data_IF_078043327853
#
_entry.id   IF_078043327853
#
_cell.length_a   1.000
_cell.length_b   1.000
_cell.length_c   1.000
_cell.angle_alpha   90.00
_cell.angle_beta   90.00
_cell.angle_gamma   90.00
#
_symmetry.space_group_name_H-M   'P 1'
#
loop_
_entity.id
_entity.type
_entity.pdbx_description
1 polymer ?
#
# COMPACT_ATOMS: atom_id res chain seq x y z
N UNK A 1 -38.38 10.03 -0.07
CA UNK A 1 -37.15 11.27 0.26
C UNK A 1 -36.46 11.43 -0.77
N UNK A 2 -36.36 12.76 -1.72
CA UNK A 2 -35.95 13.38 -2.54
C UNK A 2 -33.90 13.07 -2.49
N UNK A 3 -33.44 12.84 -3.77
CA UNK A 3 -32.03 12.69 -4.02
C UNK A 3 -31.73 13.65 -3.49
N UNK A 4 -30.62 14.63 -2.79
CA UNK A 4 -30.44 16.04 -2.99
C UNK A 4 -29.67 16.08 -4.12
N UNK A 5 -30.07 17.12 -4.75
CA UNK A 5 -29.65 17.90 -6.15
C UNK A 5 -27.57 17.70 -6.09
N UNK A 6 -27.12 17.26 -6.71
CA UNK A 6 -25.44 17.34 -6.75
C UNK A 6 -25.33 18.59 -7.19
N UNK A 7 -25.18 20.22 -6.59
CA UNK A 7 -24.96 21.32 -7.33
C UNK A 7 -23.39 21.22 -7.49
N UNK A 8 -23.35 21.19 -9.15
CA UNK A 8 -21.94 20.98 -9.93
C UNK A 8 -21.40 22.73 -9.91
N UNK A 9 -20.47 23.59 -8.55
CA UNK A 9 -20.36 24.62 -8.59
C UNK A 9 -19.49 24.53 -9.69
N UNK A 10 -18.63 24.77 -10.69
CA UNK A 10 -17.91 24.73 -11.94
C UNK A 10 -17.29 26.05 -11.43
N UNK A 11 -15.44 25.26 -10.77
CA UNK A 11 -14.45 26.89 -10.75
C UNK A 11 -13.67 26.83 -11.52
N UNK A 12 -13.99 27.01 -12.87
CA UNK A 12 -12.94 26.83 -13.71
C UNK A 12 -11.60 28.02 -13.25
N UNK A 13 -9.98 27.64 -13.22
CA UNK A 13 -9.17 28.02 -13.05
C UNK A 13 -8.87 27.82 -14.52
N UNK A 14 -7.85 29.13 -15.08
CA UNK A 14 -8.17 29.41 -16.53
C UNK A 14 -6.39 29.21 -16.91
N UNK A 15 -5.81 28.64 -16.31
CA UNK A 15 -4.26 27.85 -16.32
C UNK A 15 -4.22 27.06 -17.51
N UNK A 16 -4.10 27.13 -18.93
CA UNK A 16 -4.37 26.07 -19.91
C UNK A 16 -3.89 25.01 -19.94
N UNK A 17 -5.25 24.05 -19.95
CA UNK A 17 -4.68 22.75 -20.60
C UNK A 17 -4.49 21.39 -19.65
N UNK A 18 -5.02 22.20 -18.16
CA UNK A 18 -5.50 20.94 -17.44
C UNK A 18 -6.78 20.21 -16.64
N UNK A 19 -7.29 19.05 -17.66
CA UNK A 19 -8.31 18.65 -16.93
C UNK A 19 -8.27 18.12 -15.41
N UNK A 20 -8.29 18.60 -14.17
CA UNK A 20 -8.66 17.79 -13.45
C UNK A 20 -9.19 16.35 -13.33
N UNK A 21 -8.92 15.62 -12.67
CA UNK A 21 -9.27 13.84 -13.00
C UNK A 21 -10.73 14.17 -11.73
N UNK A 22 -11.43 15.26 -12.41
CA UNK A 22 -13.12 15.43 -11.50
C UNK A 22 -13.84 14.46 -11.57
N UNK A 23 -13.42 13.14 -10.96
CA UNK A 23 -14.77 11.88 -10.44
C UNK A 23 -14.28 12.30 -9.08
N UNK A 24 -13.86 13.41 -8.13
CA UNK A 24 -14.39 13.18 -6.18
C UNK A 24 -15.28 13.78 -6.38
N UNK A 25 -15.65 12.73 -5.56
CA UNK A 25 -17.32 12.70 -4.58
C UNK A 25 -17.26 14.08 -3.94
N UNK A 26 -17.81 14.53 -3.32
CA UNK A 26 -17.83 15.87 -2.15
C UNK A 26 -17.17 15.75 -1.23
N UNK A 27 -17.14 14.03 -0.74
CA UNK A 27 -16.70 13.10 0.17
C UNK A 27 -15.48 13.08 0.22
N UNK A 28 -14.31 12.83 -1.15
CA UNK A 28 -13.29 12.81 -1.35
C UNK A 28 -12.22 14.10 -1.13
N UNK A 29 -11.17 13.81 0.09
CA UNK A 29 -10.40 15.23 0.24
C UNK A 29 -9.35 15.04 -0.98
N UNK A 30 -9.42 17.45 -1.12
CA UNK A 30 -8.45 17.11 -2.15
C UNK A 30 -7.25 16.71 -1.29
N UNK A 31 -6.28 16.26 -2.21
CA UNK A 31 -5.18 15.81 -1.81
C UNK A 31 -3.75 17.03 -1.94
N UNK A 32 -3.81 17.36 -0.78
CA UNK A 32 -2.27 18.03 -0.17
C UNK A 32 -1.19 18.24 -1.75
N UNK A 33 -0.78 16.61 -1.88
CA UNK A 33 0.54 16.92 -2.92
C UNK A 33 0.03 16.05 -3.89
N UNK A 34 0.05 16.05 -5.49
CA UNK A 34 -0.19 14.75 -6.01
C UNK A 34 0.97 15.01 -7.06
N UNK A 35 1.97 13.87 -7.43
CA UNK A 35 2.90 13.52 -7.62
C UNK A 35 2.20 12.31 -9.37
N UNK A 36 2.46 13.34 -10.45
CA UNK A 36 1.46 12.49 -11.59
C UNK A 36 2.52 12.34 -12.51
N UNK A 37 2.56 10.57 -12.83
CA UNK A 37 4.14 9.96 -13.49
C UNK A 37 3.34 9.52 -14.72
N UNK A 38 3.58 10.13 -15.69
CA UNK A 38 3.27 9.37 -16.80
C UNK A 38 4.42 9.10 -18.06
N UNK A 39 4.58 8.09 -18.44
CA UNK A 39 5.58 7.21 -19.28
C UNK A 39 5.90 8.53 -20.49
N UNK A 40 7.69 8.74 -20.86
CA UNK A 40 7.97 9.40 -21.97
C UNK A 40 9.03 8.62 -22.32
N UNK A 41 8.50 8.00 -23.68
CA UNK A 41 9.74 7.44 -23.99
C UNK A 41 10.09 5.59 -23.56
N UNK A 42 11.20 6.25 -23.06
CA UNK A 42 11.88 4.96 -22.40
C UNK A 42 11.75 5.40 -20.79
N UNK A 43 11.60 6.74 -20.47
CA UNK A 43 11.97 7.25 -19.44
C UNK A 43 10.37 7.72 -19.08
N UNK A 44 9.84 8.69 -17.81
CA UNK A 44 9.33 9.24 -17.51
C UNK A 44 9.49 10.61 -17.19
N UNK A 45 7.77 11.03 -17.32
CA UNK A 45 7.27 12.62 -16.92
C UNK A 45 6.73 12.96 -15.70
N UNK A 46 7.47 13.85 -14.59
CA UNK A 46 6.90 14.13 -13.29
C UNK A 46 5.95 15.84 -14.00
N UNK A 47 4.15 15.73 -13.29
CA UNK A 47 4.25 16.85 -13.00
C UNK A 47 3.39 16.46 -11.52
N UNK A 48 3.65 17.82 -11.28
CA UNK A 48 3.40 17.92 -9.43
C UNK A 48 2.37 18.71 -9.29
N UNK A 49 1.08 18.71 -8.96
CA UNK A 49 -0.50 19.53 -8.50
C UNK A 49 -0.78 19.58 -6.87
N UNK A 50 0.05 20.59 -6.31
CA UNK A 50 -0.81 20.88 -5.25
C UNK A 50 -1.65 22.21 -4.73
N UNK A 51 -2.97 21.91 -4.25
CA UNK A 51 -3.87 22.71 -3.31
C UNK A 51 -3.56 23.39 -2.35
N UNK A 52 -2.35 22.90 -1.70
CA UNK A 52 -1.67 23.66 -0.48
C UNK A 52 -1.23 24.90 -0.38
N UNK A 53 -1.15 25.86 -0.07
CA UNK A 53 -0.93 26.95 -0.40
C UNK A 53 0.63 27.43 -0.06
N UNK A 54 1.52 26.80 0.73
CA UNK A 54 2.76 26.63 1.22
C UNK A 54 3.61 26.13 0.09
N UNK A 55 3.39 24.64 -0.17
CA UNK A 55 3.56 24.03 -1.50
C UNK A 55 3.44 24.63 -2.72
N UNK A 56 2.72 25.18 -3.08
CA UNK A 56 2.25 25.93 -3.76
C UNK A 56 3.01 27.12 -3.94
N UNK A 57 3.08 28.07 -2.89
CA UNK A 57 4.48 28.95 -3.35
C UNK A 57 5.59 28.37 -3.28
N UNK A 58 6.17 27.05 -2.74
CA UNK A 58 7.48 26.77 -3.02
C UNK A 58 7.73 26.03 -4.04
N UNK A 59 6.84 25.62 -5.19
CA UNK A 59 7.03 24.97 -6.34
C UNK A 59 6.99 25.93 -7.19
N UNK A 60 6.19 27.02 -7.27
CA UNK A 60 6.01 28.05 -8.46
C UNK A 60 5.71 27.76 -9.45
N UNK A 61 6.37 27.87 -10.38
CA UNK A 61 6.03 27.75 -11.72
C UNK A 61 7.16 26.31 -11.99
N UNK A 62 8.19 25.92 -11.37
CA UNK A 62 8.55 24.56 -11.41
C UNK A 62 7.93 23.39 -10.89
N UNK A 63 6.97 22.98 -11.63
CA UNK A 63 6.06 21.54 -11.40
C UNK A 63 6.24 20.66 -11.99
N UNK A 64 7.19 20.43 -13.26
CA UNK A 64 6.90 19.36 -14.30
C UNK A 64 8.36 19.48 -14.40
N UNK A 65 9.29 18.04 -15.02
CA UNK A 65 10.32 17.41 -15.33
C UNK A 65 10.56 15.99 -15.82
N UNK A 66 11.63 16.05 -16.23
CA UNK A 66 11.12 14.19 -16.68
C UNK A 66 12.40 13.58 -16.03
N UNK A 67 11.81 12.35 -15.32
CA UNK A 67 12.32 11.30 -14.31
C UNK A 67 13.50 10.44 -15.11
N UNK A 68 14.45 10.69 -15.65
CA UNK A 68 15.43 9.85 -16.48
C UNK A 68 15.68 8.50 -16.04
N UNK A 69 14.35 7.94 -15.31
CA UNK A 69 14.95 6.39 -14.67
C UNK A 69 13.74 5.93 -15.86
N UNK A 70 14.21 5.12 -16.28
CA UNK A 70 13.60 3.61 -17.09
C UNK A 70 12.91 2.80 -16.21
N UNK A 71 12.22 1.83 -16.52
CA UNK A 71 11.21 0.82 -15.44
C UNK A 71 11.88 0.09 -14.73
N UNK A 72 13.36 -0.51 -15.63
CA UNK A 72 14.39 -1.49 -15.05
C UNK A 72 15.29 -0.96 -14.28
N UNK A 73 15.62 0.42 -14.46
CA UNK A 73 16.42 1.31 -13.19
C UNK A 73 15.87 1.31 -11.72
N UNK A 74 14.34 2.12 -12.13
CA UNK A 74 13.92 2.30 -10.93
C UNK A 74 13.79 0.89 -10.18
N UNK A 75 13.18 -0.22 -10.67
CA UNK A 75 12.80 -1.26 -10.25
C UNK A 75 14.48 -1.86 -9.64
N UNK A 76 15.50 -2.14 -10.07
CA UNK A 76 16.97 -2.21 -9.52
C UNK A 76 16.92 -0.78 -8.18
N UNK A 77 16.61 0.09 -8.27
CA UNK A 77 16.59 0.98 -6.69
C UNK A 77 15.97 0.44 -5.38
N UNK A 78 15.07 0.04 -6.60
CA UNK A 78 13.42 -0.17 -5.52
C UNK A 78 13.41 -1.53 -4.84
N UNK A 79 14.56 -2.79 -5.29
CA UNK A 79 14.83 -3.80 -4.81
C UNK A 79 16.34 -3.29 -4.14
N UNK A 80 16.92 -2.68 -4.04
CA UNK A 80 17.97 -2.20 -3.33
C UNK A 80 17.49 -1.57 -2.04
N UNK A 81 16.41 -0.89 -1.54
CA UNK A 81 15.44 -0.24 -0.75
C UNK A 81 15.26 -1.99 -0.04
N UNK A 82 14.21 -2.56 -0.75
CA UNK A 82 13.18 -3.87 0.04
C UNK A 82 14.52 -4.91 0.44
N UNK A 83 15.19 -5.15 -0.12
CA UNK A 83 16.72 -6.06 0.18
C UNK A 83 16.80 -5.58 1.69
N UNK A 84 17.50 -4.21 1.32
CA UNK A 84 17.68 -3.71 2.91
C UNK A 84 16.78 -3.58 4.01
N UNK A 85 15.57 -3.51 3.80
CA UNK A 85 14.50 -3.87 4.73
C UNK A 85 14.52 -5.40 4.92
N UNK A 86 14.34 -5.89 4.33
CA UNK A 86 14.33 -7.55 4.48
C UNK A 86 15.57 -8.10 5.58
N UNK A 87 16.87 -7.47 4.65
CA UNK A 87 17.54 -8.50 5.66
C UNK A 87 18.14 -7.48 6.88
N UNK A 88 17.74 -6.23 7.39
CA UNK A 88 17.87 -5.27 8.31
C UNK A 88 16.74 -5.55 9.47
N UNK A 89 15.61 -5.72 8.98
CA UNK A 89 14.49 -5.55 9.30
C UNK A 89 13.96 -7.51 9.82
N UNK A 90 13.98 -7.51 8.69
CA UNK A 90 12.79 -9.14 8.77
C UNK A 90 14.04 -10.18 9.29
N UNK A 91 15.66 -10.52 8.80
CA UNK A 91 16.32 -11.33 9.28
C UNK A 91 17.21 -10.67 10.71
N UNK A 92 16.72 -9.78 10.79
CA UNK A 92 17.29 -9.19 12.41
C UNK A 92 17.43 -10.06 13.50
N UNK A 93 18.76 -10.88 13.80
CA UNK A 93 18.77 -11.44 15.06
C UNK A 93 19.30 -10.29 16.31
N UNK A 94 18.69 -10.98 17.37
CA UNK A 94 19.57 -10.75 18.42
C UNK A 94 20.95 -11.30 18.33
N UNK A 95 21.34 -11.07 19.76
CA UNK A 95 22.73 -11.66 20.34
C UNK A 95 22.71 -12.89 20.57
N UNK A 96 21.64 -13.47 20.69
CA UNK A 96 21.43 -14.95 20.68
C UNK A 96 21.04 -15.58 19.12
N UNK A 97 21.02 -15.05 18.26
CA UNK A 97 20.05 -15.77 17.15
C UNK A 97 18.64 -15.80 16.33
N UNK A 98 18.38 -14.99 17.31
CA UNK A 98 16.61 -15.09 17.74
C UNK A 98 16.04 -14.20 16.59
N UNK A 99 15.35 -14.37 15.57
CA UNK A 99 14.94 -13.62 14.80
C UNK A 99 13.79 -12.70 15.70
N UNK A 100 14.23 -11.53 15.85
CA UNK A 100 13.18 -10.77 16.92
C UNK A 100 11.92 -10.50 16.49
N UNK A 101 11.87 -9.95 15.19
CA UNK A 101 10.97 -8.98 14.10
C UNK A 101 10.25 -10.59 13.74
N UNK A 102 10.50 -11.65 13.62
CA UNK A 102 9.93 -12.64 13.33
C UNK A 102 9.17 -13.38 14.09
N UNK A 103 9.65 -13.07 15.71
CA UNK A 103 8.94 -13.50 16.99
C UNK A 103 8.01 -12.83 17.52
N UNK A 104 8.02 -11.26 17.83
CA UNK A 104 7.60 -10.48 18.10
C UNK A 104 6.93 -9.24 17.59
N UNK A 105 5.50 -9.32 17.40
CA UNK A 105 5.07 -7.76 16.70
C UNK A 105 5.39 -6.89 18.03
N UNK A 106 5.05 -7.21 19.02
CA UNK A 106 5.04 -5.69 20.07
C UNK A 106 6.74 -6.05 20.89
N UNK A 107 7.35 -4.76 20.39
CA UNK A 107 8.54 -4.51 20.75
C UNK A 107 9.10 -4.07 21.96
N UNK A 108 8.23 -3.16 22.58
CA UNK A 108 8.34 -2.18 24.35
C UNK A 108 9.18 -2.95 24.95
N UNK A 109 9.57 -4.30 25.32
CA UNK A 109 10.69 -4.78 26.02
C UNK A 109 11.73 -4.69 25.29
N UNK A 110 11.65 -4.52 24.63
CA UNK A 110 13.26 -4.78 23.11
C UNK A 110 13.48 -3.26 22.33
N UNK A 111 13.25 -2.28 22.68
CA UNK A 111 13.29 -1.06 22.15
C UNK A 111 14.58 -1.05 21.39
N UNK A 112 15.29 -1.14 21.90
CA UNK A 112 16.76 -0.96 21.30
C UNK A 112 16.99 -1.93 19.83
N UNK A 113 15.81 -2.65 19.36
CA UNK A 113 15.85 -3.52 18.25
C UNK A 113 15.47 -2.50 16.87
N UNK A 114 14.54 -1.45 17.56
CA UNK A 114 14.17 -0.58 16.15
C UNK A 114 15.27 0.42 16.14
N UNK A 115 15.87 1.09 17.54
CA UNK A 115 17.34 1.63 17.23
C UNK A 115 18.23 0.92 16.52
N UNK A 116 18.49 0.17 16.38
CA UNK A 116 19.69 -0.85 15.69
C UNK A 116 19.80 -0.92 13.75
N UNK A 117 18.05 -1.11 13.90
CA UNK A 117 17.35 -0.78 12.37
C UNK A 117 17.19 0.16 11.86
N UNK A 118 17.29 1.51 12.48
CA UNK A 118 16.51 2.85 12.36
C UNK A 118 17.28 3.14 10.93
N UNK A 119 18.64 3.25 10.96
CA UNK A 119 20.05 4.04 10.29
C UNK A 119 19.41 3.42 9.11
N UNK A 120 19.92 2.03 9.12
CA UNK A 120 20.04 1.33 7.48
C UNK A 120 19.09 1.60 6.75
N UNK A 121 17.68 1.43 7.47
CA UNK A 121 16.38 1.84 6.79
C UNK A 121 16.29 2.80 6.13
N UNK A 122 16.80 3.80 6.75
CA UNK A 122 16.58 5.57 6.55
C UNK A 122 17.53 5.58 5.65
N UNK A 123 18.72 5.04 5.58
CA UNK A 123 19.65 5.44 4.25
C UNK A 123 19.04 4.30 2.91
N UNK A 124 18.59 3.65 3.25
CA UNK A 124 17.59 2.41 1.99
C UNK A 124 16.71 3.92 1.44
N UNK A 125 15.85 4.11 2.23
CA UNK A 125 14.63 5.10 1.98
C UNK A 125 15.19 6.26 1.09
N UNK A 126 16.78 6.67 1.61
CA UNK A 126 16.97 8.52 1.31
C UNK A 126 17.62 7.94 -0.30
N UNK A 127 18.55 6.67 -0.54
CA UNK A 127 18.70 6.82 -1.53
C UNK A 127 17.98 6.10 -2.54
N UNK A 128 16.63 5.74 -2.46
CA UNK A 128 15.59 5.79 -2.94
C UNK A 128 15.08 7.25 -3.50
N UNK A 129 14.69 7.86 -2.72
CA UNK A 129 14.70 9.36 -3.03
C UNK A 129 15.24 9.99 -3.81
N UNK A 130 16.83 9.64 -3.71
CA UNK A 130 17.84 10.56 -4.24
C UNK A 130 17.52 10.00 -5.76
N UNK A 131 17.73 8.48 -6.39
CA UNK A 131 17.50 8.27 -7.27
C UNK A 131 16.36 8.31 -8.10
N UNK A 132 14.88 8.32 -7.55
CA UNK A 132 13.77 9.25 -8.23
C UNK A 132 14.39 10.73 -8.62
N UNK A 133 14.26 11.78 -7.64
CA UNK A 133 14.54 13.11 -7.98
C UNK A 133 16.20 13.65 -8.10
N UNK A 134 16.93 13.15 -7.74
CA UNK A 134 18.37 13.30 -8.31
C UNK A 134 19.26 12.04 -9.00
N UNK A 135 19.17 11.55 -10.12
CA UNK A 135 19.74 10.16 -10.01
C UNK A 135 20.90 11.03 -10.74
N UNK A 136 22.04 10.41 -10.42
CA UNK A 136 23.48 10.92 -11.21
C UNK A 136 23.78 9.88 -12.70
N UNK A 137 22.90 10.50 -13.46
CA UNK A 137 22.53 10.39 -14.85
C UNK A 137 22.36 11.22 -15.36
N UNK A 138 23.62 11.99 -16.66
CA UNK A 138 23.66 12.86 -17.70
C UNK A 138 22.42 12.40 -18.79
N UNK A 139 21.06 12.83 -18.22
CA UNK A 139 20.57 12.50 -19.12
C UNK A 139 20.18 13.34 -20.68
N UNK A 140 20.84 14.56 -20.63
CA UNK A 140 20.89 15.23 -21.73
C UNK A 140 19.55 16.58 -21.50
N UNK A 141 18.66 16.48 -20.32
CA UNK A 141 17.86 16.74 -20.08
C UNK A 141 17.85 18.19 -19.70
N UNK A 142 16.88 19.08 -20.23
CA UNK A 142 17.34 20.92 -19.94
C UNK A 142 16.19 20.86 -18.56
N UNK A 143 15.98 20.12 -17.56
CA UNK A 143 14.86 20.25 -17.03
C UNK A 143 15.64 19.78 -15.98
N UNK A 144 17.15 19.76 -15.46
CA UNK A 144 17.86 18.95 -14.61
C UNK A 144 17.42 20.02 -13.14
N UNK A 145 17.39 21.12 -13.97
CA UNK A 145 17.26 22.55 -12.72
C UNK A 145 15.54 22.41 -12.02
N UNK A 146 14.67 22.29 -12.52
CA UNK A 146 13.37 21.92 -11.88
C UNK A 146 13.28 20.58 -11.20
N UNK A 147 14.11 19.71 -11.56
CA UNK A 147 14.13 18.53 -10.95
C UNK A 147 14.62 18.88 -9.33
N UNK A 148 15.52 19.25 -9.56
CA UNK A 148 16.59 19.78 -8.51
C UNK A 148 15.75 20.51 -7.56
N UNK A 149 14.95 21.69 -7.93
CA UNK A 149 14.40 22.21 -7.29
C UNK A 149 12.71 21.46 -6.49
N UNK A 150 12.00 20.43 -7.58
CA UNK A 150 11.36 20.00 -6.92
C UNK A 150 11.70 18.68 -5.75
N UNK A 151 12.90 18.18 -6.08
CA UNK A 151 13.73 17.54 -4.76
C UNK A 151 13.55 18.57 -3.37
N UNK A 152 13.96 19.16 -3.81
CA UNK A 152 14.51 20.76 -2.58
C UNK A 152 12.91 20.80 -2.29
N UNK A 153 12.22 21.04 -2.53
CA UNK A 153 10.83 21.46 -2.01
C UNK A 153 9.98 20.57 -1.81
N UNK A 154 10.13 19.23 -1.92
CA UNK A 154 9.61 17.62 -1.38
C UNK A 154 11.03 17.45 0.03
N UNK A 155 11.51 17.78 -0.18
CA UNK A 155 12.89 17.79 1.41
C UNK A 155 12.75 18.88 1.88
N UNK A 156 12.15 19.85 1.96
CA UNK A 156 12.47 21.02 3.02
C UNK A 156 10.86 21.05 3.35
N UNK A 157 9.87 20.63 2.63
CA UNK A 157 8.13 21.44 2.87
C UNK A 157 7.36 19.56 3.33
N UNK A 158 7.83 18.73 2.97
CA UNK A 158 6.93 17.45 3.48
C UNK A 158 7.46 17.29 4.64
N UNK A 159 8.60 17.90 5.97
CA UNK A 159 8.98 17.55 6.30
C UNK A 159 8.52 17.92 8.13
N UNK A 160 7.32 18.85 8.15
CA UNK A 160 7.02 19.58 9.14
C UNK A 160 5.71 19.58 9.67
N UNK A 161 5.00 19.26 8.65
CA UNK A 161 3.58 18.36 8.85
C UNK A 161 3.11 17.01 8.17
N UNK A 162 2.07 16.88 8.39
CA UNK A 162 1.38 15.83 8.03
C UNK A 162 0.61 16.46 6.36
N UNK A 163 0.60 15.21 5.61
CA UNK A 163 0.20 15.56 4.36
C UNK A 163 -0.74 14.63 3.60
N UNK A 164 -1.77 14.12 2.85
CA UNK A 164 -2.33 13.59 2.06
C UNK A 164 -1.89 13.79 0.76
N UNK A 165 -0.58 12.70 0.25
CA UNK A 165 0.04 12.63 -0.64
C UNK A 165 -0.14 11.22 -1.91
N UNK A 166 -0.96 11.92 -3.10
CA UNK A 166 -0.84 10.70 -3.95
C UNK A 166 -0.09 10.76 -5.06
N UNK A 167 0.06 9.51 -5.45
CA UNK A 167 1.28 9.03 -6.33
C UNK A 167 0.44 8.74 -7.77
N UNK A 168 0.18 9.12 -9.12
CA UNK A 168 -0.08 8.41 -10.01
C UNK A 168 0.64 8.16 -11.06
N UNK A 169 0.37 6.81 -11.23
CA UNK A 169 0.71 6.35 -12.59
C UNK A 169 0.82 5.00 -12.75
N UNK A 170 1.09 4.60 -13.81
CA UNK A 170 0.86 3.60 -14.90
C UNK A 170 2.05 2.36 -15.28
N UNK A 171 3.20 3.00 -14.59
CA UNK A 171 4.60 2.23 -14.78
C UNK A 171 5.21 2.54 -13.97
N UNK A 172 5.08 3.67 -12.71
CA UNK A 172 5.74 4.00 -11.90
C UNK A 172 6.04 3.46 -10.68
N UNK A 173 5.67 2.03 -10.03
CA UNK A 173 5.90 1.94 -9.11
C UNK A 173 7.03 2.04 -8.06
N UNK A 174 7.04 2.25 -7.47
CA UNK A 174 7.71 2.33 -6.12
C UNK A 174 7.19 2.58 -4.40
N UNK A 175 7.78 2.11 -3.99
CA UNK A 175 7.56 2.21 -2.42
C UNK A 175 7.35 3.23 -1.55
N UNK A 176 6.78 4.46 -2.13
CA UNK A 176 6.77 5.48 -1.57
C UNK A 176 6.30 5.70 0.17
N UNK A 177 5.75 4.84 0.70
CA UNK A 177 5.88 4.55 2.51
C UNK A 177 6.98 4.76 2.64
N UNK A 178 8.21 4.46 2.18
CA UNK A 178 9.82 3.72 2.75
C UNK A 178 10.28 5.16 2.19
N UNK A 179 9.74 6.03 1.44
CA UNK A 179 11.15 6.98 0.89
C UNK A 179 11.23 8.12 2.74
N UNK A 180 12.38 8.39 2.19
CA UNK A 180 13.13 8.71 3.78
C UNK A 180 13.65 10.60 2.66
N UNK A 181 12.86 11.43 3.50
CA UNK A 181 13.44 12.40 2.60
C UNK A 181 14.50 13.75 4.01
N UNK A 182 14.32 13.29 4.85
CA UNK A 182 14.87 13.92 5.98
C UNK A 182 17.14 13.70 5.74
N UNK A 183 17.82 14.42 6.15
CA UNK A 183 19.16 14.13 6.27
C UNK A 183 19.55 12.50 7.10
N UNK A 184 20.04 11.77 6.64
CA UNK A 184 20.25 10.28 7.16
C UNK A 184 21.36 11.00 7.99
N UNK A 185 22.29 11.89 7.85
CA UNK A 185 23.34 12.09 8.90
C UNK A 185 22.96 12.71 10.43
N UNK A 186 21.43 13.10 10.32
CA UNK A 186 21.01 13.69 11.49
C UNK A 186 21.13 12.50 12.80
N UNK A 187 21.04 12.82 13.83
CA UNK A 187 20.98 11.59 15.40
C UNK A 187 20.51 12.34 16.08
N UNK A 188 19.39 11.82 16.78
CA UNK A 188 19.38 10.18 16.24
C UNK A 188 18.26 10.63 15.12
N UNK A 189 17.94 9.42 14.00
CA UNK A 189 17.16 9.05 12.98
C UNK A 189 15.75 9.47 13.31
N UNK A 190 15.46 10.31 12.99
CA UNK A 190 13.83 11.60 13.17
C UNK A 190 13.01 10.17 12.34
N UNK A 191 11.74 9.78 12.51
CA UNK A 191 11.08 8.85 11.92
C UNK A 191 9.88 9.63 10.96
N UNK A 192 9.77 10.97 11.48
CA UNK A 192 9.09 12.03 10.28
C UNK A 192 10.01 12.55 8.93
N UNK A 193 11.09 11.87 9.02
CA UNK A 193 11.80 11.95 7.48
C UNK A 193 11.07 10.77 6.71
N UNK A 194 10.48 9.56 7.33
CA UNK A 194 9.52 8.52 6.39
C UNK A 194 8.42 8.95 6.34
N UNK A 195 8.01 9.37 4.95
CA UNK A 195 6.87 9.50 3.99
C UNK A 195 5.24 8.64 4.76
N UNK A 196 5.64 7.36 5.21
CA UNK A 196 4.82 6.07 5.72
C UNK A 196 4.87 6.29 6.92
N UNK A 197 5.19 6.74 7.80
CA UNK A 197 5.06 8.06 9.17
C UNK A 197 4.36 9.24 9.66
N UNK A 198 4.87 9.89 8.52
CA UNK A 198 4.54 11.28 8.49
C UNK A 198 3.26 11.50 7.76
N UNK A 199 3.10 10.93 6.73
CA UNK A 199 2.03 11.24 5.99
C UNK A 199 1.00 10.02 5.63
N UNK A 200 -0.04 10.23 5.00
CA UNK A 200 -1.11 9.68 4.08
C UNK A 200 -0.69 9.56 2.73
N UNK A 201 -0.39 7.82 1.89
CA UNK A 201 0.33 7.77 1.24
C UNK A 201 -0.60 7.02 0.40
N UNK A 202 -1.55 7.29 -0.86
CA UNK A 202 -1.39 6.37 -1.68
C UNK A 202 -0.84 6.36 -2.75
N UNK A 203 -0.96 5.27 -3.79
CA UNK A 203 -0.61 4.98 -5.26
C UNK A 203 -2.03 4.61 -5.87
N UNK A 204 -2.35 5.67 -6.65
CA UNK A 204 -3.32 5.81 -7.97
C UNK A 204 -2.94 4.47 -9.51
N UNK A 205 -2.78 3.51 -9.57
CA UNK A 205 -2.67 2.90 -10.68
C UNK A 205 -3.79 3.91 -12.08
N UNK A 206 -2.90 4.32 -12.97
CA UNK A 206 -3.77 5.41 -14.03
C UNK A 206 -4.28 4.42 -14.94
N UNK A 207 -4.09 2.91 -15.25
CA UNK A 207 -4.62 2.36 -16.30
C UNK A 207 -5.79 1.74 -15.78
N UNK A 208 -6.90 2.67 -17.40
CA UNK A 208 -8.33 1.95 -17.63
C UNK A 208 -9.06 1.65 -16.39
N UNK A 209 -9.06 1.52 -15.24
CA UNK A 209 -9.86 1.26 -14.16
C UNK A 209 -11.01 2.22 -13.53
N UNK A 210 -12.32 1.85 -13.77
CA UNK A 210 -13.30 3.02 -13.64
C UNK A 210 -13.10 3.43 -12.32
N UNK A 211 -12.92 4.62 -11.99
CA UNK A 211 -12.42 5.28 -11.00
C UNK A 211 -13.88 4.79 -9.73
N UNK A 212 -13.77 3.19 -9.05
CA UNK A 212 -14.82 3.06 -8.20
C UNK A 212 -14.65 3.47 -6.70
N UNK A 213 -14.87 4.94 -6.87
CA UNK A 213 -14.62 5.66 -5.46
C UNK A 213 -15.29 5.31 -4.11
N UNK A 214 -16.27 4.08 -4.62
CA UNK A 214 -17.57 3.94 -3.45
C UNK A 214 -17.57 2.80 -3.08
N UNK A 215 -17.06 2.39 -1.58
CA UNK A 215 -17.14 1.13 -1.41
C UNK A 215 -18.82 1.20 -1.15
N UNK A 216 -19.58 -0.10 -1.28
CA UNK A 216 -21.04 0.33 -1.41
C UNK A 216 -20.92 -0.19 -0.18
N UNK A 217 -22.22 0.60 1.13
CA UNK A 217 -22.13 0.43 2.44
C UNK A 217 -23.05 -0.52 2.44
N UNK A 218 -22.74 -1.94 3.61
CA UNK A 218 -23.48 -2.66 4.26
C UNK A 218 -24.66 -1.47 4.61
N UNK A 219 -25.98 -1.73 4.34
CA UNK A 219 -27.18 -0.57 4.67
C UNK A 219 -27.61 -0.91 6.34
N UNK A 220 -28.36 -2.14 6.51
CA UNK A 220 -29.01 -2.37 7.35
C UNK A 220 -28.77 -3.98 6.94
N UNK A 221 -27.68 -4.36 6.37
CA UNK A 221 -27.66 -6.04 6.14
C UNK A 221 -26.15 -5.85 6.75
N UNK A 222 -25.57 -7.24 7.33
CA UNK A 222 -24.27 -7.31 8.09
C UNK A 222 -23.14 -6.88 6.81
N UNK A 223 -22.24 -6.41 7.27
CA UNK A 223 -21.00 -6.06 6.60
C UNK A 223 -20.44 -8.28 6.24
N UNK A 224 -20.71 -8.66 4.55
CA UNK A 224 -19.78 -9.66 4.40
C UNK A 224 -18.54 -9.74 4.39
N UNK A 225 -17.66 -10.22 5.13
CA UNK A 225 -16.14 -10.01 5.02
C UNK A 225 -15.78 -11.74 4.47
N UNK A 226 -15.34 -11.58 3.05
CA UNK A 226 -14.22 -12.44 2.90
C UNK A 226 -13.20 -12.98 3.09
N UNK A 227 -12.93 -13.72 3.49
CA UNK A 227 -11.61 -14.35 4.30
C UNK A 227 -11.13 -15.09 3.90
N UNK A 228 -9.97 -15.47 2.94
CA UNK A 228 -9.30 -15.93 2.30
C UNK A 228 -7.85 -16.82 2.59
N UNK A 229 -8.02 -17.44 2.95
CA UNK A 229 -6.56 -18.00 3.85
C UNK A 229 -6.32 -19.61 3.68
N UNK A 230 -4.88 -19.43 4.13
CA UNK A 230 -4.01 -20.93 3.92
C UNK A 230 -4.49 -21.55 5.85
N UNK A 231 -5.12 -22.44 5.97
CA UNK A 231 -5.74 -23.25 7.45
C UNK A 231 -4.55 -23.66 8.09
N UNK A 232 -3.79 -24.13 7.40
CA UNK A 232 -2.65 -24.71 7.99
C UNK A 232 -1.16 -23.87 8.23
N UNK A 233 -1.65 -22.52 7.78
CA UNK A 233 -0.39 -21.44 8.64
C UNK A 233 0.28 -21.19 10.14
N UNK A 234 -0.70 -21.43 10.55
CA UNK A 234 -0.50 -21.44 12.03
C UNK A 234 0.65 -22.76 12.63
N UNK A 235 0.24 -23.69 11.94
CA UNK A 235 0.71 -25.11 12.46
C UNK A 235 2.22 -24.74 11.70
N UNK A 236 2.29 -23.90 10.35
CA UNK A 236 3.32 -24.01 10.07
C UNK A 236 4.17 -22.89 10.79
N UNK A 237 3.99 -21.95 11.88
CA UNK A 237 4.32 -20.95 12.46
C UNK A 237 4.72 -21.80 14.03
N UNK A 238 3.98 -22.84 14.39
CA UNK A 238 4.27 -23.62 15.49
C UNK A 238 5.61 -23.82 16.16
N UNK A 239 6.68 -23.87 15.03
CA UNK A 239 8.10 -23.61 15.50
C UNK A 239 8.57 -23.00 16.11
N UNK A 240 8.24 -21.32 15.44
CA UNK A 240 8.30 -20.28 16.30
C UNK A 240 7.77 -19.55 17.33
N UNK A 241 6.74 -20.57 17.75
CA UNK A 241 5.79 -20.42 19.08
C UNK A 241 4.52 -19.03 18.79
N UNK A 242 4.91 -18.70 17.62
CA UNK A 242 4.09 -17.78 16.71
C UNK A 242 2.24 -17.89 16.50
N UNK A 243 1.29 -17.06 16.78
CA UNK A 243 0.28 -17.31 16.12
C UNK A 243 0.18 -16.07 15.17
N UNK A 244 -1.28 -16.33 13.92
CA UNK A 244 -1.19 -15.24 13.16
C UNK A 244 -3.00 -15.50 12.70
N UNK A 245 -3.11 -16.35 12.18
CA UNK A 245 -4.19 -17.10 11.75
C UNK A 245 -5.49 -16.73 13.37
N UNK A 246 -5.35 -17.72 13.87
CA UNK A 246 -6.29 -18.10 14.90
C UNK A 246 -6.61 -16.54 15.84
N UNK A 247 -6.02 -15.63 16.22
CA UNK A 247 -6.35 -14.34 16.88
C UNK A 247 -6.80 -13.36 15.82
N UNK A 248 -6.85 -13.18 14.59
CA UNK A 248 -7.52 -12.62 13.48
C UNK A 248 -8.67 -13.43 13.57
N UNK A 249 -9.08 -14.58 13.03
CA UNK A 249 -10.26 -15.23 12.97
C UNK A 249 -11.38 -15.01 14.55
N UNK A 250 -10.40 -15.07 15.17
CA UNK A 250 -11.19 -14.88 17.05
C UNK A 250 -12.17 -13.53 17.03
N UNK A 251 -11.16 -12.33 16.56
CA UNK A 251 -11.71 -11.01 16.17
C UNK A 251 -12.80 -11.05 15.28
N UNK A 252 -12.75 -11.63 13.99
CA UNK A 252 -14.04 -11.21 12.83
C UNK A 252 -15.00 -12.29 13.69
N UNK A 253 -14.85 -13.21 14.36
CA UNK A 253 -15.72 -13.93 14.88
C UNK A 253 -16.73 -13.09 15.96
N UNK A 254 -16.29 -12.26 16.82
CA UNK A 254 -16.25 -11.18 17.87
C UNK A 254 -17.24 -10.35 17.05
N UNK A 255 -16.96 -9.93 15.93
CA UNK A 255 -18.28 -8.89 15.66
C UNK A 255 -19.71 -9.33 15.32
N UNK A 256 -20.21 -8.82 15.68
CA UNK A 256 -21.67 -9.60 15.47
C UNK A 256 -22.54 -8.82 13.90
N UNK A 257 -22.22 -7.94 13.76
CA UNK A 257 -22.60 -6.87 12.05
C UNK A 257 -21.41 -7.56 11.03
N UNK A 258 -21.09 -8.36 11.30
CA UNK A 258 -19.97 -9.48 10.54
C UNK A 258 -20.68 -10.36 9.51
N UNK A 259 -21.00 -10.37 8.77
CA UNK A 259 -21.05 -12.14 8.05
C UNK A 259 -19.73 -12.78 7.34
N UNK A 260 -19.02 -13.65 7.95
CA UNK A 260 -17.70 -13.95 7.65
C UNK A 260 -18.17 -15.08 6.76
N UNK A 261 -17.24 -14.95 5.29
CA UNK A 261 -17.16 -16.12 4.18
C UNK A 261 -15.95 -16.18 4.46
N UNK A 262 -16.21 -17.29 4.51
CA UNK A 262 -14.56 -18.11 5.10
C UNK A 262 -14.00 -19.08 3.52
N UNK A 263 -13.07 -19.10 2.52
CA UNK A 263 -12.57 -20.02 1.63
C UNK A 263 -11.22 -20.10 2.30
N UNK A 264 -10.77 -21.32 2.19
CA UNK A 264 -9.72 -22.19 2.48
C UNK A 264 -8.95 -22.44 1.22
N UNK A 265 -9.65 -23.00 -0.21
CA UNK A 265 -9.09 -23.20 -1.30
C UNK A 265 -9.13 -22.06 -2.74
N UNK A 266 -8.33 -22.39 -3.55
CA UNK A 266 -8.63 -21.97 -4.72
C UNK A 266 -9.91 -22.02 -5.32
N UNK A 267 -10.32 -23.36 -5.79
CA UNK A 267 -11.64 -23.66 -5.66
C UNK A 267 -12.61 -23.07 -5.59
N UNK A 268 -12.59 -23.20 -4.10
CA UNK A 268 -14.00 -22.12 -3.51
C UNK A 268 -14.28 -20.53 -3.37
N UNK A 269 -12.63 -19.67 -3.72
CA UNK A 269 -12.23 -18.95 -4.66
C UNK A 269 -12.92 -18.45 -5.73
N UNK A 270 -12.17 -19.36 -6.42
CA UNK A 270 -12.88 -18.96 -8.07
C UNK A 270 -14.48 -19.54 -7.72
N UNK A 271 -15.30 -20.27 -7.07
CA UNK A 271 -16.84 -20.69 -7.37
C UNK A 271 -17.52 -19.24 -6.80
N UNK A 272 -16.76 -18.23 -5.88
CA UNK A 272 -17.59 -17.25 -5.41
C UNK A 272 -16.82 -16.04 -6.56
N UNK A 273 -15.87 -15.77 -7.35
CA UNK A 273 -15.75 -15.23 -7.93
C UNK A 273 -16.62 -14.93 -9.49
N UNK A 274 -16.79 -16.42 -9.55
CA UNK A 274 -17.71 -16.76 -10.51
C UNK A 274 -19.22 -16.43 -10.80
N UNK A 275 -19.39 -16.55 -9.10
CA UNK A 275 -20.49 -16.47 -8.86
C UNK A 275 -21.55 -14.87 -8.90
N UNK A 276 -20.42 -14.46 -9.09
CA UNK A 276 -19.95 -12.50 -8.88
C UNK A 276 -19.98 -12.17 -7.24
N UNK A 277 -18.75 -12.31 -6.98
CA UNK A 277 -18.50 -12.16 -5.20
C UNK A 277 -18.86 -10.79 -4.86
N UNK A 278 -19.52 -10.70 -4.04
CA UNK A 278 -20.62 -9.76 -3.33
C UNK A 278 -20.40 -9.48 -2.07
N UNK A 279 -18.44 -9.67 -1.56
CA UNK A 279 -18.02 -9.40 -0.22
C UNK A 279 -17.61 -7.48 -0.43
N UNK A 280 -17.74 -7.19 1.16
CA UNK A 280 -17.29 -5.55 1.44
C UNK A 280 -16.34 -5.54 0.88
N UNK A 281 -15.29 -6.93 2.10
CA UNK A 281 -14.10 -6.38 2.36
C UNK A 281 -13.68 -8.34 1.97
N UNK A 282 -12.45 -8.09 0.99
CA UNK A 282 -11.43 -9.45 1.09
C UNK A 282 -10.30 -9.15 1.56
N UNK A 283 -10.21 -10.24 2.79
CA UNK A 283 -9.14 -10.57 3.62
C UNK A 283 -8.36 -11.41 3.12
N UNK A 284 -7.17 -11.37 2.84
CA UNK A 284 -6.22 -12.55 2.52
C UNK A 284 -4.98 -12.85 3.55
N UNK A 285 -5.14 -14.11 4.17
CA UNK A 285 -3.86 -14.10 5.11
C UNK A 285 -3.08 -15.99 4.53
N UNK A 286 -2.24 -15.59 3.82
CA UNK A 286 -2.07 -16.93 2.80
C UNK A 286 -0.90 -16.65 2.07
N UNK A 287 -0.16 -18.07 1.50
CA UNK A 287 1.22 -17.89 1.03
C UNK A 287 1.26 -17.00 -0.75
N UNK A 288 2.06 -16.58 -0.49
CA UNK A 288 2.73 -15.81 -1.67
C UNK A 288 3.93 -16.39 -2.02
N UNK A 289 3.87 -16.51 -3.47
CA UNK A 289 5.60 -16.48 -3.95
C UNK A 289 6.18 -15.68 -4.98
N UNK A 290 6.97 -15.68 -5.91
CA UNK A 290 7.39 -15.14 -7.12
C UNK A 290 8.12 -16.57 -7.54
N UNK A 291 8.15 -16.70 -8.54
CA UNK A 291 8.68 -17.71 -9.08
C UNK A 291 10.15 -18.00 -9.94
N UNK A 292 11.58 -17.40 -8.92
CA UNK A 292 13.00 -17.32 -8.87
C UNK A 292 13.51 -16.09 -9.29
N UNK A 293 14.94 -15.99 -8.80
CA UNK A 293 15.58 -14.38 -8.99
C UNK A 293 15.45 -13.85 -10.38
N UNK A 294 14.87 -14.74 -11.47
CA UNK A 294 15.05 -14.27 -12.60
C UNK A 294 13.57 -14.02 -13.21
N UNK A 295 12.62 -13.94 -12.33
CA UNK A 295 11.47 -13.73 -12.44
C UNK A 295 11.18 -12.37 -13.30
N UNK A 296 11.78 -11.20 -13.31
CA UNK A 296 11.79 -9.86 -13.32
C UNK A 296 12.08 -9.91 -15.12
N UNK A 297 13.33 -10.30 -15.49
CA UNK A 297 13.71 -10.14 -16.97
C UNK A 297 12.38 -11.03 -17.79
N UNK A 298 11.40 -11.63 -17.28
CA UNK A 298 10.92 -12.74 -18.36
C UNK A 298 9.65 -12.54 -17.74
N UNK A 299 9.02 -11.79 -17.06
CA UNK A 299 7.59 -10.82 -16.46
C UNK A 299 6.36 -11.83 -16.06
N UNK A 300 7.17 -13.20 -14.80
CA UNK A 300 6.49 -13.33 -14.59
C UNK A 300 5.48 -13.63 -13.44
N UNK A 301 4.64 -13.16 -12.96
CA UNK A 301 3.74 -12.80 -11.76
C UNK A 301 3.54 -13.57 -11.11
N UNK A 302 3.27 -12.73 -9.48
CA UNK A 302 3.62 -13.15 -8.49
C UNK A 302 2.25 -13.88 -8.33
N UNK A 303 2.17 -15.40 -7.26
CA UNK A 303 1.31 -16.23 -7.07
C UNK A 303 1.08 -16.34 -5.58
N UNK A 304 -0.48 -16.29 -5.57
CA UNK A 304 -1.32 -17.19 -3.92
C UNK A 304 -1.38 -18.00 -4.13
N UNK A 305 -1.44 -18.61 -2.70
CA UNK A 305 -1.77 -20.22 -2.36
C UNK A 305 -2.61 -20.01 -1.14
N UNK A 306 -3.58 -20.63 -1.23
CA UNK A 306 -5.00 -20.92 0.02
C UNK A 306 -4.21 -22.37 0.66
N UNK A 307 -4.91 -23.10 1.30
CA UNK A 307 -4.71 -24.78 1.95
C UNK A 307 -4.48 -25.64 0.82
N UNK A 308 -4.44 -25.04 -0.49
CA UNK A 308 -4.09 -26.35 -1.57
C UNK A 308 -2.81 -26.34 -1.38
N UNK A 309 -2.52 -27.99 -1.19
CA UNK A 309 -1.10 -28.78 -1.13
C UNK A 309 -0.30 -29.21 -2.77
N UNK A 310 -1.20 -28.82 -3.88
CA UNK A 310 -0.71 -29.42 -5.08
C UNK A 310 -0.74 -27.99 -5.68
N UNK A 311 0.29 -28.75 -6.36
CA UNK A 311 1.44 -27.68 -8.07
C UNK A 311 0.11 -27.02 -8.68
N UNK A 312 -1.09 -27.44 -8.68
CA UNK A 312 -2.05 -26.62 -9.81
C UNK A 312 -2.88 -25.37 -8.61
N UNK A 313 -2.52 -25.50 -6.95
CA UNK A 313 -3.37 -24.82 -6.02
C UNK A 313 -2.91 -23.18 -6.20
N UNK A 314 -1.93 -23.07 -6.66
CA UNK A 314 -1.77 -21.45 -6.87
C UNK A 314 -2.64 -20.60 -7.99
N UNK A 315 -2.91 -19.27 -7.33
CA UNK A 315 -3.67 -18.65 -7.86
C UNK A 315 -2.81 -17.60 -8.58
N UNK A 316 -3.24 -17.38 -9.48
CA UNK A 316 -2.81 -16.01 -10.47
C UNK A 316 -3.41 -14.99 -10.84
N UNK A 317 -2.62 -13.82 -10.63
CA UNK A 317 -3.46 -12.61 -11.36
C UNK A 317 -4.52 -12.70 -12.53
N UNK A 318 -4.24 -13.54 -13.42
CA UNK A 318 -4.87 -14.18 -14.93
C UNK A 318 -6.08 -14.97 -14.34
N UNK A 319 -5.96 -15.85 -13.33
CA UNK A 319 -6.96 -16.36 -12.63
C UNK A 319 -8.79 -15.44 -12.32
N UNK A 320 -7.99 -14.24 -11.67
CA UNK A 320 -9.00 -13.26 -11.20
C UNK A 320 -10.32 -12.88 -12.51
N UNK A 321 -8.82 -12.44 -13.29
CA UNK A 321 -9.75 -12.08 -14.59
C UNK A 321 -10.59 -13.08 -15.14
N UNK A 322 -10.08 -14.42 -15.44
CA UNK A 322 -10.71 -15.48 -15.60
C UNK A 322 -11.95 -15.71 -14.80
N UNK A 323 -11.56 -15.85 -13.61
CA UNK A 323 -13.27 -16.02 -13.07
C UNK A 323 -14.55 -15.22 -13.07
N UNK A 324 -13.90 -13.63 -13.02
CA UNK A 324 -15.24 -12.51 -13.28
C UNK A 324 -15.72 -12.20 -14.55
N UNK A 325 -15.09 -13.28 -16.09
CA UNK A 325 -15.26 -12.79 -16.77
C UNK A 325 -15.75 -12.02 -17.30
N UNK A 326 -15.12 -11.11 -17.23
CA UNK A 326 -15.19 -9.51 -17.51
C UNK A 326 -16.22 -8.56 -16.58
N UNK A 327 -16.71 -9.30 -15.65
CA UNK A 327 -17.53 -8.46 -14.73
C UNK A 327 -16.82 -7.84 -13.64
N UNK A 328 -17.59 -7.05 -12.94
CA UNK A 328 -16.73 -5.85 -12.00
C UNK A 328 -17.66 -6.91 -10.44
N UNK A 329 -16.66 -6.59 -9.81
CA UNK A 329 -16.58 -6.62 -8.16
C UNK A 329 -18.57 -5.86 -7.62
N UNK A 330 -19.22 -7.09 -7.14
CA UNK A 330 -20.71 -5.96 -7.33
C UNK A 330 -20.49 -5.33 -6.22
N UNK A 331 -19.68 -5.17 -4.91
CA UNK A 331 -19.99 -4.37 -3.62
C UNK A 331 -18.67 -3.78 -3.99
N UNK A 332 -17.98 -3.93 -4.56
CA UNK A 332 -17.00 -2.76 -4.73
C UNK A 332 -15.50 -2.73 -3.25
N UNK A 333 -15.22 -4.29 -3.34
CA UNK A 333 -14.49 -4.31 -1.84
C UNK A 333 -13.17 -3.28 -1.63
N UNK A 334 -13.25 -3.23 -0.03
CA UNK A 334 -11.82 -2.94 0.27
C UNK A 334 -11.13 -4.56 -0.04
N UNK A 335 -9.91 -4.29 -0.33
CA UNK A 335 -8.87 -5.68 -0.59
C UNK A 335 -7.69 -5.56 0.24
N UNK A 336 -7.59 -6.23 1.50
CA UNK A 336 -6.71 -6.29 2.48
C UNK A 336 -5.56 -7.77 2.12
N UNK A 337 -4.22 -7.88 1.89
CA UNK A 337 -3.27 -8.78 1.31
C UNK A 337 -2.47 -9.03 2.48
N UNK A 338 -2.94 -9.93 3.01
CA UNK A 338 -1.74 -10.64 4.50
C UNK A 338 -0.81 -11.37 3.85
N UNK A 339 -0.67 -11.92 2.61
CA UNK A 339 -0.32 -12.87 2.09
C UNK A 339 1.75 -12.63 2.79
N UNK A 340 1.83 -14.17 3.12
CA UNK A 340 2.95 -14.81 3.33
C UNK A 340 4.13 -15.10 2.39
N UNK A 341 5.17 -14.41 2.21
CA UNK A 341 6.39 -15.44 1.40
C UNK A 341 7.29 -15.36 2.22
N UNK A 342 8.13 -17.08 1.81
CA UNK A 342 9.09 -17.04 2.18
C UNK A 342 10.31 -16.47 0.86
N UNK A 343 9.80 -15.33 0.45
CA UNK A 343 10.98 -15.33 -0.86
C UNK A 343 9.57 -14.07 -1.42
N UNK A 344 10.16 -12.45 -1.45
CA UNK A 344 9.72 -11.35 -1.74
C UNK A 344 8.12 -10.60 -2.09
N UNK A 345 7.63 -10.54 -1.41
CA UNK A 345 6.69 -9.74 -1.71
C UNK A 345 7.17 -8.72 -2.44
N UNK A 346 6.98 -8.13 -3.93
CA UNK A 346 7.60 -6.77 -4.64
C UNK A 346 6.52 -5.96 -5.17
N UNK A 347 7.04 -4.64 -5.34
CA UNK A 347 6.15 -3.62 -6.67
C UNK A 347 5.41 -4.80 -7.36
N UNK A 348 5.69 -5.59 -8.51
CA UNK A 348 5.90 -6.48 -9.54
C UNK A 348 4.37 -7.47 -9.19
N UNK A 349 4.07 -7.96 -7.58
CA UNK A 349 2.87 -7.86 -6.88
C UNK A 349 1.66 -7.09 -7.42
N UNK A 350 1.88 -6.02 -7.25
CA UNK A 350 0.85 -4.87 -7.25
C UNK A 350 0.40 -4.48 -8.49
N UNK A 351 1.28 -4.53 -9.52
CA UNK A 351 0.98 -4.90 -10.98
C UNK A 351 0.28 -6.03 -11.28
N UNK A 352 0.98 -7.11 -10.13
CA UNK A 352 -0.37 -8.07 -10.87
C UNK A 352 -1.55 -8.15 -9.92
N UNK A 353 -1.76 -8.46 -8.92
CA UNK A 353 -3.11 -9.00 -8.22
C UNK A 353 -3.54 -7.39 -7.58
N UNK A 354 -2.35 -6.20 -7.21
CA UNK A 354 -3.25 -4.99 -6.64
C UNK A 354 -3.79 -4.60 -7.86
N UNK A 355 -3.39 -4.57 -9.15
CA UNK A 355 -3.99 -3.77 -10.60
C UNK A 355 -5.38 -4.97 -11.12
N UNK A 356 -5.35 -6.05 -10.62
CA UNK A 356 -5.78 -6.60 -11.08
C UNK A 356 -7.86 -6.73 -10.52
N UNK A 357 -7.19 -6.87 -9.20
CA UNK A 357 -8.14 -6.15 -7.86
C UNK A 357 -8.94 -4.36 -8.85
N UNK A 358 -8.18 -4.09 -8.77
CA UNK A 358 -8.47 -2.62 -8.84
C UNK A 358 -9.01 -2.10 -9.95
N UNK A 359 -9.06 -3.06 -11.07
CA UNK A 359 -9.03 -3.58 -12.69
C UNK A 359 -10.82 -3.94 -12.65
N UNK A 360 -11.14 -5.11 -11.51
CA UNK A 360 -12.55 -5.37 -11.38
C UNK A 360 -13.24 -5.03 -10.24
N UNK A 361 -12.68 -3.27 -10.44
CA UNK A 361 -13.66 -2.37 -9.41
C UNK A 361 -13.58 -2.57 -7.51
N UNK A 362 -12.28 -3.10 -7.03
CA UNK A 362 -11.98 -2.88 -5.54
C UNK A 362 -11.90 -1.28 -5.40
N UNK A 363 -12.77 -1.00 -4.13
CA UNK A 363 -12.18 0.73 -3.97
C UNK A 363 -11.03 1.15 -3.57
N UNK A 364 -10.11 0.19 -2.89
CA UNK A 364 -8.96 0.25 -1.96
C UNK A 364 -8.07 -1.27 -2.33
N UNK A 365 -6.89 -0.92 -2.37
CA UNK A 365 -5.82 -2.56 -2.18
C UNK A 365 -4.88 -2.37 -1.76
N UNK A 366 -4.73 -2.91 -0.38
CA UNK A 366 -3.77 -2.72 0.66
C UNK A 366 -2.63 -3.89 1.12
N UNK A 367 -1.70 -3.63 1.65
CA UNK A 367 -0.80 -4.76 1.43
C UNK A 367 0.82 -4.74 2.13
N UNK A 368 1.22 -5.48 1.82
CA UNK A 368 2.88 -4.91 2.14
C UNK A 368 3.63 -4.88 1.20
N UNK A 369 5.04 -4.06 1.54
CA UNK A 369 5.60 -3.90 -0.06
C UNK A 369 6.97 -4.96 -0.08
N UNK A 370 7.00 -5.68 0.81
CA UNK A 370 8.22 -6.31 0.62
C UNK A 370 7.59 -8.03 2.01
N UNK A 371 8.56 -8.85 2.31
CA UNK A 371 8.12 -10.03 2.73
C UNK A 371 7.62 -9.54 4.21
N UNK A 372 6.55 -10.22 4.95
CA UNK A 372 6.43 -9.64 6.42
C UNK A 372 6.14 -10.82 7.32
N UNK A 373 6.53 -10.85 8.48
CA UNK A 373 6.26 -11.72 9.77
C UNK A 373 5.16 -11.98 9.94
N UNK A 374 4.80 -12.89 9.73
CA UNK A 374 3.12 -13.62 9.55
C UNK A 374 2.11 -12.73 10.89
N UNK A 375 3.68 -13.03 12.34
CA UNK A 375 2.87 -12.69 13.55
C UNK A 375 2.71 -10.93 13.68
N UNK A 376 3.55 -10.53 12.97
CA UNK A 376 3.49 -8.95 12.44
C UNK A 376 1.86 -8.81 11.90
N UNK A 377 1.84 -9.22 10.37
CA UNK A 377 0.50 -9.38 9.70
C UNK A 377 0.22 -9.86 10.03
N UNK A 378 -0.80 -10.51 11.20
CA UNK A 378 -2.02 -10.72 11.88
C UNK A 378 -2.02 -9.41 12.87
N UNK A 379 -0.91 -8.89 13.82
CA UNK A 379 -1.62 -7.87 14.86
C UNK A 379 -2.14 -6.82 14.05
N UNK A 380 -1.21 -6.32 12.81
CA UNK A 380 -1.28 -5.60 12.19
C UNK A 380 -3.20 -5.63 11.31
N UNK A 381 -3.13 -6.31 10.36
CA UNK A 381 -4.66 -6.43 10.58
C UNK A 381 -5.68 -6.68 11.36
N UNK A 382 -5.40 -7.09 12.67
CA UNK A 382 -6.64 -7.05 13.98
C UNK A 382 -6.57 -5.59 14.00
N UNK A 383 -5.72 -4.74 14.38
CA UNK A 383 -5.66 -3.30 14.82
C UNK A 383 -6.37 -2.61 13.65
N UNK A 384 -5.59 -2.98 12.14
CA UNK A 384 -6.77 -2.88 11.30
C UNK A 384 -7.82 -2.10 11.11
N UNK A 385 -8.48 -3.61 11.06
CA UNK A 385 -9.85 -3.58 11.07
C UNK A 385 -10.86 -3.50 12.57
N UNK A 386 -10.19 -3.43 13.77
CA UNK A 386 -10.61 -2.64 15.17
C UNK A 386 -11.02 -1.20 14.61
N UNK A 387 -10.03 -0.59 13.86
CA UNK A 387 -10.61 0.68 13.74
C UNK A 387 -11.16 1.02 12.81
N UNK A 388 -11.08 0.31 11.51
CA UNK A 388 -11.78 0.49 9.97
C UNK A 388 -13.38 -0.23 10.85
N UNK A 389 -14.13 -1.00 11.18
CA UNK A 389 -14.79 -1.59 11.59
C UNK A 389 -15.74 -0.17 12.70
N UNK A 390 -15.22 0.78 13.34
CA UNK A 390 -15.58 1.58 14.08
C UNK A 390 -16.09 2.30 12.96
N UNK A 391 -16.20 2.00 11.96
CA UNK A 391 -16.66 2.99 10.84
C UNK A 391 -16.26 5.08 11.37
N UNK A 392 -17.21 5.58 11.14
CA UNK A 392 -17.44 7.28 10.56
C UNK A 392 -16.06 7.11 9.67
N UNK A 393 -15.81 8.90 9.33
CA UNK A 393 -15.31 9.66 8.66
C UNK A 393 -14.23 9.76 9.13
N UNK A 394 -13.64 9.36 10.40
CA UNK A 394 -12.33 9.61 10.58
C UNK A 394 -11.24 8.47 10.63
N UNK A 395 -12.54 7.00 10.47
CA UNK A 395 -11.60 6.11 10.24
C UNK A 395 -11.52 5.60 8.65
N UNK A 396 -11.38 6.47 7.93
CA UNK A 396 -10.90 6.20 6.74
C UNK A 396 -9.50 5.57 6.43
N UNK A 397 -9.61 4.55 5.68
CA UNK A 397 -8.28 3.67 4.90
C UNK A 397 -6.93 3.92 5.27
N UNK A 398 -6.65 5.51 4.25
CA UNK A 398 -5.59 6.28 4.46
C UNK A 398 -4.97 6.55 6.27
N UNK A 399 -6.20 7.47 6.99
CA UNK A 399 -5.88 7.53 8.12
C UNK A 399 -5.55 6.45 8.32
N UNK A 400 -5.93 5.57 8.97
CA UNK A 400 -6.46 4.05 10.03
C UNK A 400 -5.15 3.59 9.63
N UNK A 401 -4.54 3.49 8.39
CA UNK A 401 -2.72 3.22 8.02
C UNK A 401 -1.40 4.10 8.69
N UNK A 402 -2.36 5.55 8.26
CA UNK A 402 -1.13 6.72 8.88
C UNK A 402 -1.26 6.67 10.63
N UNK A 403 -1.96 5.86 11.22
CA UNK A 403 -2.12 5.98 12.54
C UNK A 403 -1.45 4.76 13.19
N UNK A 404 -1.98 3.58 12.39
CA UNK A 404 -1.26 2.48 12.26
C UNK A 404 0.44 2.41 12.03
N UNK A 405 0.78 2.84 11.16
CA UNK A 405 2.20 3.21 11.17
C UNK A 405 3.09 3.52 12.37
N UNK A 406 2.29 5.01 12.65
CA UNK A 406 2.56 5.64 13.83
C UNK A 406 2.82 4.87 15.39
N UNK A 407 1.34 4.20 15.58
CA UNK A 407 0.88 3.41 17.06
C UNK A 407 2.38 2.25 16.49
N UNK A 408 2.63 1.68 15.32
CA UNK A 408 3.60 0.32 15.72
C UNK A 408 5.05 0.67 16.12
N UNK A 409 5.37 2.02 15.38
CA UNK A 409 6.29 2.71 15.30
C UNK A 409 6.98 3.09 16.81
N UNK A 410 6.26 4.10 17.77
CA UNK A 410 6.44 4.34 18.93
C UNK A 410 5.72 4.48 19.62
N UNK A 411 4.79 3.46 19.65
CA UNK A 411 4.29 2.47 21.08
C UNK A 411 4.40 1.16 21.12
N UNK A 412 4.35 0.48 19.78
CA UNK A 412 4.87 -1.08 19.99
C UNK A 412 6.67 -1.01 19.89
N UNK A 413 7.40 -0.03 19.18
CA UNK A 413 8.50 0.35 18.65
C UNK A 413 8.82 -1.51 17.74
N UNK A 414 7.55 -1.17 16.49
CA UNK A 414 8.19 -1.69 15.67
C UNK A 414 8.24 -1.12 13.81
N UNK A 415 8.96 -1.32 13.14
CA UNK A 415 8.84 -0.33 12.37
C UNK A 415 8.44 -1.01 10.99
N UNK A 416 7.47 -2.26 11.58
CA UNK A 416 7.39 -3.31 9.74
C UNK A 416 5.64 -2.61 9.59
N UNK A 417 4.91 -1.75 10.27
CA UNK A 417 4.04 -1.32 9.69
C UNK A 417 4.13 -0.44 8.71
N UNK A 418 5.41 0.55 8.36
CA UNK A 418 5.90 1.04 7.36
C UNK A 418 5.72 0.62 6.31
N UNK A 419 6.17 -0.79 5.80
CA UNK A 419 5.86 -1.70 4.70
C UNK A 419 4.31 -1.94 3.74
N UNK A 420 3.28 -1.57 4.99
CA UNK A 420 1.83 -1.29 4.12
C UNK A 420 2.09 -0.31 3.45
N UNK A 421 1.47 -0.26 2.20
CA UNK A 421 1.02 0.45 0.78
C UNK A 421 -0.02 0.27 0.57
N UNK A 422 -0.99 1.74 0.33
CA UNK A 422 -2.57 2.05 -0.28
C UNK A 422 -2.55 2.19 -1.12
N UNK A 423 -2.84 1.45 -2.17
CA UNK A 423 -3.17 1.40 -3.67
C UNK A 423 -4.94 1.94 -3.94
N UNK A 424 -5.65 2.89 -3.77
CA UNK A 424 -6.40 4.03 -4.35
C UNK A 424 -6.92 3.47 -2.67
N UNK A 425 -8.11 4.88 -2.55
CA UNK A 425 -8.98 4.60 -1.84
C UNK A 425 -8.79 5.17 -0.30
N UNK A 426 -8.06 5.80 -0.47
CA UNK A 426 -7.19 6.39 1.09
C UNK A 426 -8.28 7.25 1.85
N UNK A 427 -9.49 7.78 1.25
CA UNK A 427 -10.64 7.82 1.73
C UNK A 427 -11.82 7.17 1.69
N UNK A 428 -11.50 5.92 1.96
CA UNK A 428 -12.39 5.18 1.84
C UNK A 428 -12.89 4.49 3.23
N UNK A 429 -13.85 4.70 3.58
CA UNK A 429 -14.89 4.35 5.20
C UNK A 429 -15.94 3.53 5.17
N UNK A 430 -16.16 3.10 6.79
CA UNK A 430 -17.59 2.59 6.81
C UNK A 430 -18.55 3.61 7.35
N UNK A 431 -19.61 3.41 6.96
CA UNK A 431 -20.44 5.05 7.52
C UNK A 431 -20.72 4.70 9.05
N UNK A 432 -20.88 3.24 9.27
CA UNK A 432 -21.40 2.80 10.71
C UNK A 432 -20.74 2.00 11.41
N UNK A 433 -20.39 1.74 12.47
CA UNK A 433 -19.59 0.90 13.27
C UNK A 433 -19.96 -0.57 12.87
N UNK A 434 -19.37 -1.36 13.16
CA UNK A 434 -19.81 -2.99 12.70
C UNK A 434 -19.63 -3.42 14.24
N UNK A 435 -20.57 -3.75 14.82
CA UNK A 435 -20.72 -4.21 16.41
C UNK A 435 -20.16 -5.50 16.43
#
# INVERSE_FOLDING_TARGET
>A
MTQPEIEHEVRFDATAGFRFTETLRASNRPRDLNLIIEPDGSTHRLKVQTLDPELRAAFGDKIECVLPLTVEQLWGHVQECRDTWHTTVIDHQSTSGELVFQRYWDMVKAPQHLTAVLRPIAEAGSKLFLAIFQPDIDDGSQDVSVRKHIFTVLREHTVDRPLWIRCTSSRFFAPWNLIYCRKVTDDPIDPTGFWGYQHVVEHIPRDGSVLAHDLQQPGDEPLRLGINIDPGLDQWLEPLGVECLRPVLEQFESYHGVNPQRREYKAELAEAFKAGIDDHVLYFCCHAEQEGDQAVIVGKPGRLRLGDTNDDGWILPSDITLWTDGTDMARKPVVFLNACAGGQFNSVFYQGFGDRFLAKGACSVIGPQTDLPAVFGGAFARQFFARFFAGSQDNKVGTVLAELRRTFFDQYKNPLGMLYSLYRGADMFLDRAVN
#
